data_IF_523064360961
#
_entry.id   IF_523064360961
#
_cell.length_a   1.000
_cell.length_b   1.000
_cell.length_c   1.000
_cell.angle_alpha   90.00
_cell.angle_beta   90.00
_cell.angle_gamma   90.00
#
_symmetry.space_group_name_H-M   'P 1'
#
loop_
_entity.id
_entity.type
_entity.pdbx_description
1 polymer ?
#
# COMPACT_ATOMS: atom_id res chain seq x y z
N UNK A 1 12.27 -6.78 -14.09
CA UNK A 1 11.85 -7.09 -12.06
C UNK A 1 12.74 -6.38 -11.91
N UNK A 2 13.18 -4.82 -11.19
CA UNK A 2 13.95 -4.86 -9.88
C UNK A 2 13.01 -4.69 -8.77
N UNK A 3 13.75 -4.85 -8.17
CA UNK A 3 13.83 -5.71 -6.61
C UNK A 3 14.70 -5.33 -5.66
N UNK A 4 14.19 -4.21 -5.23
CA UNK A 4 14.81 -3.12 -4.03
C UNK A 4 14.17 -3.61 -2.65
N UNK A 5 15.53 -3.76 -1.67
CA UNK A 5 15.07 -3.51 -0.15
C UNK A 5 15.54 -2.23 0.43
N UNK A 6 14.15 -1.43 0.88
CA UNK A 6 14.71 -0.27 1.79
C UNK A 6 14.35 -0.89 3.46
N UNK A 7 15.79 -0.60 3.75
CA UNK A 7 16.05 -0.88 4.87
C UNK A 7 15.73 -0.23 6.18
N UNK A 8 15.53 -0.89 7.22
CA UNK A 8 14.97 0.06 8.67
C UNK A 8 16.11 1.34 8.93
N UNK A 9 15.92 2.05 8.76
CA UNK A 9 16.56 3.16 9.97
C UNK A 9 16.82 3.53 10.91
N UNK A 10 17.24 2.47 11.57
CA UNK A 10 17.51 2.48 13.02
C UNK A 10 18.63 3.75 13.53
N UNK A 11 19.04 4.17 13.02
CA UNK A 11 20.06 5.28 13.51
C UNK A 11 19.60 6.72 13.05
N UNK A 12 18.87 6.33 12.42
CA UNK A 12 18.31 7.69 11.47
C UNK A 12 19.32 8.96 11.11
N UNK A 13 19.81 8.18 9.94
CA UNK A 13 21.04 8.75 9.33
C UNK A 13 20.44 9.61 7.83
N UNK A 14 19.13 9.97 8.07
CA UNK A 14 18.52 10.99 7.45
C UNK A 14 18.59 10.18 5.77
N UNK A 15 19.22 9.24 5.34
CA UNK A 15 19.70 8.06 4.28
C UNK A 15 19.26 7.22 4.32
N UNK A 16 17.86 7.02 3.56
CA UNK A 16 17.52 5.42 3.62
C UNK A 16 18.81 4.73 2.76
N UNK A 17 18.92 3.68 3.91
CA UNK A 17 19.80 2.26 2.94
C UNK A 17 19.07 1.58 2.35
N UNK A 18 19.33 1.34 1.41
CA UNK A 18 18.59 0.33 0.44
C UNK A 18 19.44 -0.40 -0.73
N UNK A 19 18.93 -1.96 -1.21
CA UNK A 19 19.86 -2.82 -2.35
C UNK A 19 18.74 -3.29 -3.28
N UNK A 20 19.47 -3.16 -4.31
CA UNK A 20 18.63 -3.64 -5.62
C UNK A 20 19.43 -4.93 -5.83
N UNK A 21 19.99 -5.79 -4.94
CA UNK A 21 20.90 -6.62 -5.39
C UNK A 21 22.71 -6.53 -5.68
N UNK A 22 22.63 -5.59 -6.85
CA UNK A 22 24.18 -5.12 -7.12
C UNK A 22 25.13 -4.93 -5.95
N UNK A 23 24.19 -3.67 -5.52
CA UNK A 23 25.09 -2.71 -4.30
C UNK A 23 23.74 -1.94 -3.43
N UNK A 24 24.39 -2.02 -2.45
CA UNK A 24 23.52 -0.54 -1.23
C UNK A 24 24.05 0.43 -1.23
N UNK A 25 22.90 1.02 -1.60
CA UNK A 25 23.44 2.77 -1.79
C UNK A 25 21.97 3.37 -1.31
N UNK A 26 21.78 4.90 -1.62
CA UNK A 26 20.29 5.52 -1.17
C UNK A 26 19.36 4.82 -1.96
N UNK A 27 18.01 5.24 -1.59
CA UNK A 27 16.93 4.90 -2.29
C UNK A 27 16.56 5.71 -3.92
N UNK A 28 16.91 6.89 -3.55
CA UNK A 28 17.51 7.93 -5.15
C UNK A 28 18.22 7.92 -5.86
N UNK A 29 19.30 7.32 -5.32
CA UNK A 29 20.73 6.45 -6.41
C UNK A 29 20.24 4.82 -7.15
N UNK A 30 19.38 4.32 -6.78
CA UNK A 30 18.93 3.24 -6.96
C UNK A 30 17.39 3.38 -7.82
N UNK A 31 16.82 4.23 -7.90
CA UNK A 31 15.08 4.88 -8.72
C UNK A 31 15.04 6.36 -8.98
N UNK A 32 14.49 6.77 -9.95
CA UNK A 32 13.85 7.97 -9.74
C UNK A 32 12.70 7.91 -8.99
N UNK A 33 12.65 8.34 -7.68
CA UNK A 33 11.75 8.80 -6.66
C UNK A 33 10.50 9.44 -7.14
N UNK A 34 10.80 10.34 -8.31
CA UNK A 34 9.75 10.86 -8.64
C UNK A 34 8.91 10.24 -9.60
N UNK A 35 9.21 8.65 -10.29
CA UNK A 35 8.27 8.38 -11.02
C UNK A 35 7.18 7.36 -9.66
N UNK A 36 7.62 7.39 -8.63
CA UNK A 36 6.80 6.59 -7.48
C UNK A 36 5.50 7.86 -7.55
N UNK A 37 4.22 7.10 -7.47
CA UNK A 37 3.17 7.58 -7.43
C UNK A 37 2.72 7.99 -5.91
N UNK A 38 2.51 9.46 -5.56
CA UNK A 38 2.45 10.16 -4.32
C UNK A 38 1.20 9.18 -3.32
N UNK A 39 0.27 7.87 -4.12
CA UNK A 39 -0.54 7.56 -3.31
C UNK A 39 0.14 6.08 -2.34
N UNK A 40 1.31 6.08 -3.82
CA UNK A 40 2.23 4.51 -2.43
C UNK A 40 2.88 5.42 -1.22
N UNK A 41 3.24 4.80 -0.22
CA UNK A 41 3.68 5.06 0.87
C UNK A 41 4.46 4.13 1.21
N UNK A 42 5.51 4.19 1.07
CA UNK A 42 7.21 3.55 1.57
C UNK A 42 7.08 3.41 3.14
N UNK A 43 6.89 2.56 3.45
CA UNK A 43 6.45 1.93 5.25
C UNK A 43 5.07 1.70 5.24
N UNK A 44 4.71 1.96 6.40
CA UNK A 44 3.48 1.59 7.19
C UNK A 44 2.95 3.37 8.05
N UNK A 45 1.41 3.45 7.26
CA UNK A 45 0.69 4.57 7.94
C UNK A 45 0.58 4.11 9.47
N UNK A 46 0.20 5.18 9.97
CA UNK A 46 0.50 5.25 11.81
C UNK A 46 -1.19 4.81 11.94
N UNK A 47 -1.99 4.85 11.21
CA UNK A 47 -2.99 4.56 11.18
C UNK A 47 -3.18 3.07 11.11
N UNK A 48 -2.61 2.46 10.60
CA UNK A 48 -2.57 1.10 10.35
C UNK A 48 -2.11 0.51 11.55
N UNK A 49 -0.74 0.72 12.08
CA UNK A 49 -0.15 0.41 13.34
C UNK A 49 -1.10 0.38 14.38
N UNK A 50 -1.39 1.64 14.99
CA UNK A 50 -2.93 1.62 15.78
C UNK A 50 -3.94 0.35 15.37
N UNK A 51 -4.42 0.64 14.63
CA UNK A 51 -5.09 -0.33 14.10
C UNK A 51 -5.19 -2.18 14.29
N UNK A 52 -3.92 -2.67 14.27
CA UNK A 52 -3.05 -3.87 14.53
C UNK A 52 -1.93 -4.13 15.25
N UNK A 53 -2.40 -3.28 16.42
CA UNK A 53 -1.67 -3.41 17.83
C UNK A 53 -1.36 -4.59 18.09
N UNK A 54 0.12 -5.33 18.65
CA UNK A 54 0.25 -6.32 18.86
C UNK A 54 0.16 -7.91 17.99
N UNK A 55 -0.50 -7.20 16.58
CA UNK A 55 -0.65 -7.88 15.47
C UNK A 55 0.93 -7.92 14.60
N UNK A 56 0.86 -9.24 13.65
CA UNK A 56 1.80 -9.16 12.91
C UNK A 56 0.71 -8.99 11.15
N UNK A 57 1.20 -8.01 10.36
CA UNK A 57 0.59 -8.39 9.56
C UNK A 57 1.26 -7.78 8.02
N UNK A 58 1.25 -7.80 6.62
CA UNK A 58 2.17 -7.04 5.73
C UNK A 58 0.90 -6.00 4.89
N UNK A 59 1.59 -4.51 4.86
CA UNK A 59 0.75 -3.87 4.05
C UNK A 59 1.31 -3.78 2.52
N UNK A 60 0.59 -3.77 1.96
CA UNK A 60 0.76 -4.24 0.55
C UNK A 60 0.09 -2.99 -0.06
N UNK A 61 1.05 -2.38 -1.23
CA UNK A 61 0.23 -1.28 -2.44
C UNK A 61 1.11 -1.28 -3.65
N UNK A 62 -0.08 -1.19 -4.18
CA UNK A 62 0.57 -1.57 -5.99
C UNK A 62 0.06 -0.22 -6.61
N UNK A 63 0.77 -0.04 -7.81
CA UNK A 63 0.52 1.15 -8.96
C UNK A 63 0.45 0.65 -10.03
N UNK A 64 0.26 0.92 -11.11
CA UNK A 64 0.12 1.26 -12.68
C UNK A 64 1.12 2.73 -12.49
N UNK A 65 2.15 2.76 -13.30
CA UNK A 65 2.55 4.05 -13.38
C UNK A 65 2.45 4.45 -14.78
N UNK A 66 2.67 5.89 -14.82
CA UNK A 66 2.82 6.29 -16.13
C UNK A 66 3.48 5.92 -17.63
N UNK A 67 4.73 5.37 -17.33
CA UNK A 67 5.75 5.10 -18.09
C UNK A 67 5.38 3.64 -18.68
N UNK A 68 4.44 2.93 -17.93
CA UNK A 68 3.77 1.69 -18.88
C UNK A 68 4.56 0.26 -17.75
N UNK A 69 4.72 0.66 -16.75
CA UNK A 69 5.39 -0.34 -15.37
C UNK A 69 4.37 -0.17 -14.50
N UNK A 70 4.70 -1.31 -13.79
CA UNK A 70 3.89 -1.42 -12.25
C UNK A 70 4.67 -1.71 -11.33
N UNK A 71 4.48 -1.05 -9.74
CA UNK A 71 4.93 -0.53 -8.78
C UNK A 71 4.15 -1.90 -7.97
N UNK A 72 4.97 -2.88 -7.10
CA UNK A 72 4.33 -3.48 -5.55
C UNK A 72 5.54 -2.91 -4.78
N UNK A 73 4.65 -2.66 -3.49
CA UNK A 73 5.08 -2.23 -2.19
C UNK A 73 4.87 -3.32 -1.41
N UNK A 74 5.41 -3.94 -0.38
CA UNK A 74 5.46 -4.78 0.88
C UNK A 74 6.22 -4.14 2.02
N UNK A 75 5.64 -4.17 2.86
CA UNK A 75 5.93 -3.59 4.04
C UNK A 75 5.71 -4.33 5.69
N UNK A 76 6.80 -4.25 6.43
CA UNK A 76 6.60 -5.06 7.49
C UNK A 76 6.83 -3.87 9.13
N UNK A 77 6.74 -4.16 9.87
CA UNK A 77 7.21 -3.45 11.14
C UNK A 77 8.89 -4.19 11.59
N UNK A 78 9.82 -3.42 11.52
CA UNK A 78 10.95 -4.43 12.17
C UNK A 78 11.64 -3.41 12.98
N UNK A 79 10.89 -3.94 14.06
CA UNK A 79 11.22 -2.95 15.46
C UNK A 79 11.17 -1.72 15.69
N UNK A 80 12.12 -0.51 16.10
CA UNK A 80 12.06 1.16 16.55
C UNK A 80 13.73 1.14 15.99
N UNK A 81 13.49 2.70 15.93
CA UNK A 81 15.32 3.24 16.07
C UNK A 81 15.22 3.65 17.42
N UNK A 82 16.65 4.58 17.80
CA UNK A 82 17.08 4.86 18.27
C UNK A 82 16.13 6.34 19.34
N UNK A 83 15.14 6.37 19.06
CA UNK A 83 14.14 6.80 19.62
C UNK A 83 12.69 6.66 19.59
N UNK A 84 12.70 5.45 19.35
CA UNK A 84 11.40 4.28 19.66
C UNK A 84 9.99 5.01 18.67
N UNK A 85 10.60 4.68 17.47
CA UNK A 85 9.71 5.51 16.33
C UNK A 85 9.62 3.83 15.61
N UNK A 86 8.54 3.39 15.30
CA UNK A 86 8.75 2.49 14.73
C UNK A 86 9.76 2.30 13.50
N UNK A 87 10.26 1.57 12.99
CA UNK A 87 10.64 1.42 11.55
C UNK A 87 10.24 0.16 10.58
N UNK A 88 10.87 0.35 9.39
CA UNK A 88 9.91 -0.68 8.47
C UNK A 88 10.77 -1.53 7.82
N UNK A 89 10.62 -2.57 7.42
CA UNK A 89 11.50 -3.25 6.20
C UNK A 89 10.66 -2.94 4.90
N UNK A 90 10.45 -2.93 4.05
CA UNK A 90 9.78 -2.93 2.95
C UNK A 90 10.82 -3.05 1.46
N UNK A 91 9.62 -4.08 0.46
CA UNK A 91 9.92 -4.37 -0.50
C UNK A 91 9.63 -3.69 -1.49
N UNK A 92 10.49 -3.27 -2.36
CA UNK A 92 9.52 -2.26 -3.76
C UNK A 92 10.12 -3.06 -4.60
N UNK A 93 8.93 -3.94 -5.76
CA UNK A 93 9.19 -4.18 -7.17
C UNK A 93 8.53 -3.34 -8.14
N UNK A 94 9.38 -3.28 -9.32
CA UNK A 94 9.01 -1.93 -10.24
C UNK A 94 9.50 -2.92 -11.77
N UNK A 95 8.28 -3.80 -12.36
CA UNK A 95 8.19 -4.30 -13.44
C UNK A 95 6.87 -4.59 -14.46
N UNK A 96 7.23 -4.63 -15.77
CA UNK A 96 6.62 -4.28 -16.94
C UNK A 96 5.60 -5.19 -16.68
N UNK A 97 4.76 -4.47 -17.64
CA UNK A 97 2.69 -5.47 -17.89
C UNK A 97 3.20 -7.11 -18.05
N UNK A 98 4.33 -7.62 -18.31
CA UNK A 98 4.03 -9.12 -19.10
C UNK A 98 5.19 -9.68 -18.21
N UNK A 99 5.58 -9.12 -16.42
CA UNK A 99 6.56 -10.01 -16.46
C UNK A 99 5.76 -10.08 -14.40
N UNK A 100 6.22 -10.89 -14.07
CA UNK A 100 5.29 -11.64 -12.85
C UNK A 100 6.03 -10.41 -11.38
N UNK A 101 4.99 -10.25 -10.74
CA UNK A 101 5.62 -9.46 -9.00
C UNK A 101 5.71 -11.17 -8.81
N UNK A 102 6.67 -11.02 -7.40
CA UNK A 102 6.78 -12.19 -6.38
C UNK A 102 6.32 -11.93 -4.95
N UNK A 103 5.51 -12.67 -4.76
CA UNK A 103 5.18 -12.62 -3.67
C UNK A 103 5.17 -14.21 -2.64
N UNK A 104 5.72 -14.38 -1.95
CA UNK A 104 6.77 -13.69 -1.26
C UNK A 104 8.16 -13.22 -1.38
N UNK A 105 7.95 -11.84 -1.41
CA UNK A 105 9.61 -10.97 -2.19
C UNK A 105 10.71 -11.74 -1.90
N UNK A 106 11.51 -12.03 -3.25
CA UNK A 106 12.24 -12.85 -2.70
C UNK A 106 13.35 -11.68 -2.89
N UNK A 107 14.68 -12.50 -1.77
CA UNK A 107 15.54 -11.86 -1.13
C UNK A 107 16.85 -11.15 -1.94
N UNK A 108 17.45 -10.32 -2.02
CA UNK A 108 18.41 -9.81 -3.16
C UNK A 108 19.52 -10.30 -2.66
N UNK A 109 20.85 -10.28 -3.61
CA UNK A 109 22.27 -9.96 -3.37
C UNK A 109 22.26 -9.13 -1.85
N UNK A 110 23.25 -8.93 -1.30
CA UNK A 110 23.55 -8.00 -0.61
C UNK A 110 22.47 -7.88 0.63
N UNK A 111 21.82 -8.82 0.58
CA UNK A 111 20.73 -8.33 1.89
C UNK A 111 21.44 -8.14 3.27
N UNK A 112 21.45 -7.66 4.40
CA UNK A 112 22.12 -7.46 5.24
C UNK A 112 21.44 -8.73 6.42
N UNK A 113 22.68 -9.56 6.69
CA UNK A 113 22.38 -10.70 7.70
C UNK A 113 21.15 -10.18 8.83
N UNK A 114 21.94 -8.87 9.32
CA UNK A 114 20.96 -8.21 10.64
C UNK A 114 19.69 -8.26 10.46
N UNK A 115 19.30 -8.26 9.34
CA UNK A 115 18.03 -7.92 8.69
C UNK A 115 16.87 -9.30 8.57
N UNK A 116 17.79 -10.87 8.35
CA UNK A 116 16.69 -11.99 8.11
C UNK A 116 15.88 -12.51 9.05
N UNK A 117 15.62 -11.84 10.51
CA UNK A 117 15.08 -12.28 11.09
C UNK A 117 13.75 -11.71 10.52
N UNK A 118 13.84 -10.24 10.14
CA UNK A 118 12.40 -9.65 9.66
C UNK A 118 11.86 -10.02 8.51
N UNK A 119 13.07 -10.55 7.37
CA UNK A 119 12.49 -11.08 5.85
C UNK A 119 11.78 -12.34 6.64
N UNK A 120 12.43 -13.27 6.95
CA UNK A 120 11.58 -14.22 7.44
C UNK A 120 10.22 -14.24 7.94
N UNK A 121 9.68 -12.96 8.27
CA UNK A 121 8.26 -13.05 8.47
C UNK A 121 7.66 -12.88 7.11
N UNK A 122 8.18 -12.64 5.79
CA UNK A 122 7.66 -12.61 4.95
C UNK A 122 7.25 -14.20 4.21
N UNK A 123 8.49 -14.84 4.82
CA UNK A 123 8.27 -16.17 4.02
C UNK A 123 7.20 -17.71 4.02
N UNK A 124 6.40 -17.08 5.09
CA UNK A 124 5.03 -17.62 5.14
C UNK A 124 3.46 -16.96 4.13
N UNK A 125 3.58 -17.48 2.84
CA UNK A 125 2.07 -16.82 2.08
C UNK A 125 1.28 -17.56 2.33
N UNK A 126 1.31 -18.70 3.02
CA UNK A 126 -0.23 -19.30 3.22
C UNK A 126 -0.07 -18.75 5.16
N UNK A 127 0.43 -18.14 5.25
CA UNK A 127 -0.03 -17.28 7.05
C UNK A 127 -1.19 -16.45 6.66
N UNK A 128 -2.30 -16.05 7.33
CA UNK A 128 -3.27 -15.19 7.29
C UNK A 128 -2.61 -13.77 7.03
N UNK A 129 -1.44 -13.12 7.55
CA UNK A 129 -0.96 -12.33 7.40
C UNK A 129 -1.31 -11.46 6.14
N UNK A 130 -0.66 -12.52 4.75
CA UNK A 130 -1.31 -12.19 2.92
C UNK A 130 -2.65 -12.04 2.92
N UNK A 131 -3.38 -12.44 3.78
CA UNK A 131 -4.96 -12.11 3.16
C UNK A 131 -5.49 -10.83 2.64
N UNK A 132 -5.24 -9.91 3.25
CA UNK A 132 -5.49 -8.43 2.70
C UNK A 132 -5.09 -8.23 1.97
N UNK A 133 -3.50 -9.14 1.31
CA UNK A 133 -2.59 -8.78 0.10
C UNK A 133 -3.47 -9.46 -1.04
N UNK A 134 -3.52 -10.58 -0.73
CA UNK A 134 -4.17 -11.35 -2.00
C UNK A 134 -5.75 -11.31 -2.23
N UNK A 135 -6.37 -10.43 -1.63
CA UNK A 135 -7.38 -9.70 -1.76
C UNK A 135 -7.21 -8.57 -2.34
N UNK A 136 -6.46 -7.23 -2.13
CA UNK A 136 -6.13 -6.07 -3.39
C UNK A 136 -5.60 -7.12 -4.77
N UNK A 137 -4.48 -8.08 -4.72
CA UNK A 137 -4.14 -8.31 -5.72
C UNK A 137 -5.51 -8.99 -7.00
N UNK A 138 -6.24 -9.99 -6.32
CA UNK A 138 -7.60 -10.11 -7.02
C UNK A 138 -8.20 -8.78 -7.80
N UNK A 139 -8.42 -7.74 -6.50
CA UNK A 139 -8.84 -6.65 -7.59
C UNK A 139 -8.22 -5.87 -8.09
N UNK A 140 -6.73 -5.95 -8.20
CA UNK A 140 -5.98 -4.93 -9.17
C UNK A 140 -6.64 -6.11 -10.86
N UNK A 141 -6.91 -7.14 -11.14
CA UNK A 141 -7.23 -7.89 -12.40
C UNK A 141 -8.71 -7.62 -12.28
N UNK A 142 -9.78 -7.38 -11.46
CA UNK A 142 -10.39 -7.00 -11.78
C UNK A 142 -11.21 -5.90 -12.28
N UNK A 143 -10.47 -4.81 -11.93
CA UNK A 143 -10.20 -3.19 -11.63
C UNK A 143 -9.05 -2.46 -12.69
N UNK A 144 -9.14 -2.94 -13.93
CA UNK A 144 -7.98 -2.75 -14.77
C UNK A 144 -8.12 -1.20 -15.14
N UNK A 145 -9.19 -0.35 -14.83
CA UNK A 145 -9.23 1.08 -14.75
C UNK A 145 -8.51 2.10 -13.98
N UNK A 146 -8.71 1.31 -12.89
CA UNK A 146 -7.94 1.86 -11.53
C UNK A 146 -6.43 1.98 -11.61
N UNK A 147 -5.78 3.17 -10.96
CA UNK A 147 -4.35 3.02 -11.22
C UNK A 147 -3.57 2.31 -10.04
N UNK A 148 -4.23 2.85 -8.46
CA UNK A 148 -3.50 2.51 -7.20
C UNK A 148 -4.56 1.53 -5.97
N UNK A 149 -3.98 0.82 -5.69
CA UNK A 149 -4.26 0.24 -5.01
C UNK A 149 -3.74 -0.55 -3.42
N UNK A 150 -4.44 -0.40 -2.18
CA UNK A 150 -3.74 -0.75 -1.25
C UNK A 150 -4.48 -2.28 -0.68
N UNK A 151 -3.90 -2.72 0.39
CA UNK A 151 -3.97 -3.70 1.17
C UNK A 151 -5.50 -3.78 2.28
N UNK A 152 -4.79 -2.52 2.69
CA UNK A 152 -5.90 -2.11 3.59
C UNK A 152 -6.35 -0.64 3.34
N UNK A 153 -7.53 -0.14 4.42
CA UNK A 153 -7.78 0.81 4.07
C UNK A 153 -7.26 1.83 4.58
N UNK A 154 -6.67 2.59 4.16
CA UNK A 154 -6.75 4.54 4.57
C UNK A 154 -7.29 5.32 4.58
N UNK A 155 -7.83 5.58 6.14
CA UNK A 155 -9.05 7.10 5.84
C UNK A 155 -8.60 8.08 6.29
N UNK A 156 -7.26 8.32 7.10
CA UNK A 156 -6.83 9.44 7.29
C UNK A 156 -5.53 10.11 6.41
N UNK A 157 -5.29 9.27 5.34
CA UNK A 157 -4.31 10.29 4.24
C UNK A 157 -5.09 10.99 3.24
N UNK A 158 -3.85 11.47 2.50
CA UNK A 158 -4.46 13.11 1.66
C UNK A 158 -4.59 12.06 0.02
N UNK A 159 -4.12 11.54 0.25
CA UNK A 159 -3.77 11.20 -1.55
C UNK A 159 -4.11 9.25 -1.74
N UNK A 160 -5.30 9.46 -1.70
CA UNK A 160 -6.10 8.14 -1.68
C UNK A 160 -6.03 7.60 -2.69
N UNK A 161 -5.72 5.59 -2.44
CA UNK A 161 -5.50 4.84 -3.55
C UNK A 161 -6.95 5.03 -4.54
N UNK A 162 -6.93 4.90 -5.56
CA UNK A 162 -8.03 4.79 -6.34
C UNK A 162 -9.30 3.55 -6.08
N UNK A 163 -8.90 2.49 -5.34
CA UNK A 163 -9.76 1.83 -5.47
C UNK A 163 -10.83 1.52 -3.51
N UNK A 164 -10.19 2.78 -3.29
CA UNK A 164 -10.75 2.78 -1.71
C UNK A 164 -12.02 3.96 -2.08
N UNK A 165 -13.03 3.87 -0.96
CA UNK A 165 -14.15 4.42 -1.20
C UNK A 165 -14.13 5.86 -0.72
N UNK A 166 -13.82 6.65 -1.71
CA UNK A 166 -14.42 7.90 -1.56
C UNK A 166 -15.18 8.45 -1.01
N UNK A 167 -14.94 9.15 0.03
CA UNK A 167 -15.98 10.29 0.54
C UNK A 167 -17.31 11.41 -0.49
N UNK A 168 -16.80 11.11 -1.14
CA UNK A 168 -18.08 12.14 -2.31
C UNK A 168 -19.39 11.40 -2.40
N UNK A 169 -19.45 10.22 -2.08
CA UNK A 169 -20.81 9.55 -2.27
C UNK A 169 -22.27 9.62 -1.47
N UNK A 170 -21.50 9.70 -0.01
CA UNK A 170 -22.00 9.67 0.65
C UNK A 170 -23.24 10.39 0.82
N UNK A 171 -22.91 11.94 0.42
CA UNK A 171 -23.59 12.88 0.52
C UNK A 171 -24.33 13.12 -0.92
N UNK A 172 -23.96 12.88 -2.21
CA UNK A 172 -24.91 12.64 -3.41
C UNK A 172 -25.99 11.90 -3.03
N UNK A 173 -25.68 10.76 -2.60
CA UNK A 173 -26.98 9.71 -1.93
C UNK A 173 -27.73 10.29 -1.30
N UNK A 174 -27.55 10.85 -0.09
CA UNK A 174 -28.42 11.42 0.41
C UNK A 174 -28.98 12.67 -0.11
N UNK A 175 -28.80 13.44 -0.71
CA UNK A 175 -29.38 14.43 -1.69
C UNK A 175 -30.28 13.47 -2.64
N UNK A 176 -29.94 12.75 -3.46
CA UNK A 176 -30.51 11.54 -4.31
C UNK A 176 -32.19 11.34 -3.53
N UNK A 177 -31.84 10.56 -2.18
CA UNK A 177 -33.23 10.20 -1.42
C UNK A 177 -33.79 11.03 -0.52
N UNK A 178 -32.76 12.40 -0.71
CA UNK A 178 -34.11 13.83 0.39
C UNK A 178 -35.00 13.75 -0.82
N UNK A 179 -34.35 13.89 -2.28
CA UNK A 179 -35.12 14.64 -3.47
C UNK A 179 -36.33 13.36 -3.80
N UNK A 180 -35.95 12.06 -4.03
CA UNK A 180 -36.69 11.04 -3.90
C UNK A 180 -38.10 11.09 -2.77
N UNK A 181 -37.69 11.18 -1.30
CA UNK A 181 -38.51 11.24 -1.03
C UNK A 181 -39.30 12.67 -0.75
N UNK A 182 -39.20 13.60 -0.87
CA UNK A 182 -39.81 15.04 -1.15
C UNK A 182 -40.90 14.63 -2.40
N UNK A 183 -40.38 14.24 -3.39
CA UNK A 183 -41.42 13.92 -4.70
C UNK A 183 -42.25 12.58 -4.17
N UNK A 184 -42.70 11.69 -3.53
CA UNK A 184 -43.40 10.88 -3.48
C UNK A 184 -44.38 11.84 -2.15
N UNK A 185 -43.80 12.61 -1.64
CA UNK A 185 -44.27 12.94 -0.54
C UNK A 185 -45.64 14.10 -1.27
N UNK A 186 -45.11 14.98 -2.15
CA UNK A 186 -45.88 15.91 -3.06
C UNK A 186 -47.06 14.97 -3.75
N UNK A 187 -46.80 13.60 -4.56
CA UNK A 187 -47.41 12.91 -4.89
C UNK A 187 -48.90 12.41 -3.91
N UNK A 188 -48.08 12.05 -2.83
CA UNK A 188 -49.27 11.26 -1.97
C UNK A 188 -50.28 13.01 -1.57
N UNK A 189 -49.96 14.05 -1.31
CA UNK A 189 -50.03 14.63 -1.54
C UNK A 189 -51.41 15.41 -2.16
N UNK A 190 -50.79 15.35 -3.49
CA UNK A 190 -51.74 15.19 -4.72
C UNK A 190 -52.79 14.22 -5.00
N UNK A 191 -52.85 13.29 -4.56
CA UNK A 191 -53.79 12.23 -4.55
C UNK A 191 -54.61 11.91 -3.69
N UNK A 192 -54.55 12.85 -2.31
CA UNK A 192 -54.96 13.18 -1.48
C UNK A 192 -56.07 14.18 -0.73
N UNK A 193 -56.45 15.30 -2.15
CA UNK A 193 -56.82 16.34 -2.11
C UNK A 193 -57.55 16.08 -3.75
#
# INVERSE_FOLDING_TARGET
MKNIWIFPDREQNSNSISTDGDRIASLTELIDVTEIPKAIILGIPQELITKHIGEKFIFAEYARMNNGQNLLSLSIIAGTDKDNRIVYLTNLQIFSQNEKYSIPPIKTENFPEIENKYFDEFLDENSSIYDPVKIMLKNIDNNKHLTTFSSENLYQITDKHDWMPKKKDRKKRLIVFAILFLSCLITILMINR
#
